data_IF_827487523537
#
_entry.id   IF_827487523537
#
_cell.length_a   1.000
_cell.length_b   1.000
_cell.length_c   1.000
_cell.angle_alpha   90.00
_cell.angle_beta   90.00
_cell.angle_gamma   90.00
#
_symmetry.space_group_name_H-M   'P 1'
#
loop_
_entity.id
_entity.type
_entity.pdbx_description
1 polymer ?
#
# COMPACT_ATOMS: atom_id res chain seq x y z
N UNK A 1 4.42 -25.04 3.85
CA UNK A 1 3.41 -24.45 2.21
C UNK A 1 2.57 -23.11 2.71
N UNK A 2 1.99 -23.15 4.17
CA UNK A 2 1.60 -22.17 4.97
C UNK A 2 2.38 -20.75 4.95
N UNK A 3 4.04 -20.40 5.29
CA UNK A 3 4.73 -19.88 5.26
C UNK A 3 4.88 -19.26 3.99
N UNK A 4 5.45 -19.98 3.09
CA UNK A 4 5.38 -19.92 1.71
C UNK A 4 3.78 -18.82 0.88
N UNK A 5 2.65 -19.07 1.27
CA UNK A 5 1.54 -18.66 0.97
C UNK A 5 1.31 -17.33 1.57
N UNK A 6 1.97 -17.53 2.95
CA UNK A 6 1.76 -15.83 4.27
C UNK A 6 2.72 -15.21 3.24
N UNK A 7 4.21 -15.40 3.17
CA UNK A 7 5.20 -14.63 2.78
C UNK A 7 5.34 -14.17 1.01
N UNK A 8 4.37 -14.97 0.45
CA UNK A 8 4.21 -14.23 -1.13
C UNK A 8 2.89 -13.38 -0.88
N UNK A 9 1.89 -13.78 -0.45
CA UNK A 9 0.96 -12.75 -0.15
C UNK A 9 0.98 -11.68 0.47
N UNK A 10 1.82 -11.32 1.35
CA UNK A 10 2.36 -10.42 2.04
C UNK A 10 2.86 -9.49 0.94
N UNK A 11 4.18 -10.10 0.41
CA UNK A 11 4.90 -9.69 -0.28
C UNK A 11 4.33 -8.81 -1.74
N UNK A 12 2.95 -9.37 -1.99
CA UNK A 12 2.18 -9.22 -3.00
C UNK A 12 1.66 -7.96 -2.61
N UNK A 13 1.13 -8.13 -1.23
CA UNK A 13 -0.43 -6.66 -0.39
C UNK A 13 1.12 -5.42 -0.37
N UNK A 14 1.97 -5.88 -0.05
CA UNK A 14 3.22 -4.67 -0.02
C UNK A 14 3.29 -4.05 -1.19
N UNK A 15 3.68 -5.35 -2.38
CA UNK A 15 3.87 -4.45 -3.43
C UNK A 15 2.86 -3.14 -4.10
N UNK A 16 1.23 -4.02 -3.85
CA UNK A 16 0.46 -3.14 -4.18
C UNK A 16 0.19 -1.92 -3.74
N UNK A 17 0.67 -2.14 -2.38
CA UNK A 17 0.66 -0.24 -1.60
C UNK A 17 1.58 0.19 -1.97
N UNK A 18 2.68 -0.47 -2.56
CA UNK A 18 3.86 0.34 -2.55
C UNK A 18 3.74 1.46 -3.59
N UNK A 19 2.80 0.89 -4.86
CA UNK A 19 2.71 0.92 -6.34
C UNK A 19 1.43 2.63 -5.79
N UNK A 20 0.61 2.56 -4.91
CA UNK A 20 -0.62 2.88 -4.99
C UNK A 20 0.43 4.42 -3.69
N UNK A 21 1.73 4.18 -3.34
CA UNK A 21 2.10 5.62 -2.46
C UNK A 21 2.53 6.95 -3.53
N UNK A 22 1.81 8.25 -3.13
CA UNK A 22 2.74 9.27 -3.87
C UNK A 22 1.24 10.30 -3.78
N UNK A 23 -0.17 9.39 -3.34
CA UNK A 23 -1.29 10.37 -3.19
C UNK A 23 -2.10 9.89 -2.05
N UNK A 24 -3.24 10.89 -1.43
CA UNK A 24 -3.47 10.73 0.00
C UNK A 24 -4.93 9.61 0.03
N UNK A 25 -4.68 8.62 0.89
CA UNK A 25 -5.14 7.49 0.22
C UNK A 25 -7.22 7.36 0.66
N UNK A 26 -7.42 8.85 1.66
CA UNK A 26 -8.70 9.59 1.59
C UNK A 26 -8.71 10.21 0.57
N UNK A 27 -8.53 10.64 -0.49
CA UNK A 27 -8.40 11.69 -1.48
C UNK A 27 -9.46 12.34 -2.56
N UNK A 28 -9.66 12.73 -3.15
CA UNK A 28 -10.88 12.87 -4.65
C UNK A 28 -10.03 14.02 -5.23
N UNK A 29 -10.65 13.90 -6.59
CA UNK A 29 -10.22 14.59 -7.62
C UNK A 29 -11.40 15.25 -8.39
N UNK A 30 -10.92 16.15 -8.73
CA UNK A 30 -12.38 16.83 -9.96
C UNK A 30 -11.48 18.08 -10.45
N UNK A 31 -11.82 17.92 -11.40
CA UNK A 31 -11.92 18.71 -13.18
C UNK A 31 -12.84 19.28 -14.03
N UNK A 32 -12.62 20.25 -14.53
CA UNK A 32 -13.66 20.78 -15.37
C UNK A 32 -13.41 20.19 -16.78
N UNK A 33 -15.17 19.45 -17.16
CA UNK A 33 -15.08 18.98 -18.41
C UNK A 33 -16.58 19.53 -19.23
N UNK A 34 -16.81 19.28 -20.44
CA UNK A 34 -17.93 19.68 -21.23
C UNK A 34 -19.35 19.35 -20.20
N UNK A 35 -19.96 20.64 -20.30
CA UNK A 35 -21.16 20.36 -19.63
C UNK A 35 -22.20 19.64 -20.54
N UNK A 36 -22.94 18.41 -20.10
CA UNK A 36 -23.56 17.58 -20.80
C UNK A 36 -24.72 17.72 -20.94
N UNK A 37 -25.90 18.69 -20.32
CA UNK A 37 -26.97 19.14 -19.93
C UNK A 37 -26.80 20.16 -20.62
N UNK A 38 -28.28 21.33 -21.06
CA UNK A 38 -28.48 22.68 -21.12
C UNK A 38 -29.13 22.57 -19.81
N UNK A 39 -29.13 24.08 -19.31
CA UNK A 39 -29.67 24.71 -18.18
C UNK A 39 -29.50 26.45 -17.96
N UNK A 40 -30.86 26.68 -17.11
CA UNK A 40 -30.84 28.24 -17.05
C UNK A 40 -30.72 28.70 -18.08
N UNK A 41 -30.72 28.52 -19.35
CA UNK A 41 -30.99 29.05 -20.69
C UNK A 41 -28.97 28.84 -21.50
N UNK A 42 -28.27 28.09 -20.63
CA UNK A 42 -26.88 27.89 -21.05
C UNK A 42 -27.18 26.76 -22.24
N UNK A 43 -26.41 26.68 -23.18
CA UNK A 43 -26.08 25.31 -24.19
C UNK A 43 -25.00 24.16 -23.67
N UNK A 44 -25.70 23.28 -23.84
CA UNK A 44 -24.89 21.69 -24.17
C UNK A 44 -23.87 22.11 -24.63
N UNK A 45 -22.66 21.31 -24.21
CA UNK A 45 -21.58 21.24 -24.89
C UNK A 45 -20.52 22.39 -24.02
N UNK A 46 -21.03 23.24 -22.93
CA UNK A 46 -20.43 24.47 -22.86
C UNK A 46 -18.95 24.25 -22.13
N UNK A 47 -17.96 24.58 -22.77
CA UNK A 47 -16.49 24.52 -22.04
C UNK A 47 -16.80 25.40 -20.24
N UNK A 48 -15.92 25.30 -19.62
CA UNK A 48 -15.62 26.15 -18.06
C UNK A 48 -14.96 25.36 -17.65
N UNK A 49 -14.31 26.54 -16.73
CA UNK A 49 -12.93 26.15 -16.06
C UNK A 49 -12.86 26.62 -14.80
N UNK A 50 -12.18 25.57 -13.86
CA UNK A 50 -12.42 26.11 -12.46
C UNK A 50 -11.46 27.51 -12.26
N UNK A 51 -11.71 28.26 -11.27
CA UNK A 51 -11.16 29.38 -11.20
C UNK A 51 -10.17 29.61 -10.00
N UNK A 52 -9.85 30.64 -9.97
CA UNK A 52 -9.00 30.92 -8.12
C UNK A 52 -10.05 31.59 -7.35
N UNK A 53 -11.26 32.37 -7.90
CA UNK A 53 -12.40 32.76 -7.17
C UNK A 53 -13.46 31.72 -6.69
N UNK A 54 -12.86 30.58 -6.97
CA UNK A 54 -13.40 29.57 -6.49
C UNK A 54 -13.34 28.81 -5.19
N UNK A 55 -12.01 28.99 -4.84
CA UNK A 55 -11.10 28.22 -3.74
C UNK A 55 -11.87 28.78 -2.35
N UNK A 56 -12.02 30.47 -2.41
CA UNK A 56 -12.69 30.56 -0.95
C UNK A 56 -14.11 29.87 -0.70
N UNK A 57 -14.81 29.65 -1.70
CA UNK A 57 -16.05 28.96 -1.50
C UNK A 57 -15.55 27.65 -1.36
N UNK A 58 -15.03 27.02 -1.54
CA UNK A 58 -14.60 25.21 -1.79
C UNK A 58 -13.96 25.48 -0.36
N UNK A 59 -13.06 26.26 -0.12
CA UNK A 59 -12.31 26.01 1.66
C UNK A 59 -13.63 26.02 2.24
N UNK A 60 -14.99 27.10 2.05
CA UNK A 60 -15.78 27.61 3.28
C UNK A 60 -16.85 26.54 3.32
N UNK A 61 -17.06 26.04 1.75
CA UNK A 61 -18.35 24.96 1.69
C UNK A 61 -18.51 23.53 1.80
N UNK A 62 -16.86 22.92 1.71
CA UNK A 62 -16.59 21.69 1.79
C UNK A 62 -15.99 21.43 3.00
N UNK A 63 -17.26 21.00 4.10
CA UNK A 63 -17.04 21.05 5.34
C UNK A 63 -16.17 19.91 5.54
N UNK A 64 -15.97 18.46 4.86
CA UNK A 64 -15.67 17.59 4.68
C UNK A 64 -14.18 17.40 4.44
N UNK A 65 -13.46 18.59 3.91
CA UNK A 65 -12.20 18.38 3.59
C UNK A 65 -11.59 19.06 4.86
N UNK A 66 -10.67 18.20 5.13
CA UNK A 66 -9.14 19.00 5.72
C UNK A 66 -8.28 20.16 4.96
N UNK A 67 -8.12 19.17 3.49
CA UNK A 67 -7.32 20.49 2.55
C UNK A 67 -7.77 20.04 1.52
N UNK A 68 -8.19 21.64 0.44
CA UNK A 68 -7.91 21.26 -1.04
C UNK A 68 -6.87 21.57 -1.44
N UNK A 69 -6.27 21.16 -2.23
CA UNK A 69 -4.94 21.40 -3.07
C UNK A 69 -5.37 21.82 -4.73
N UNK A 70 -4.87 22.71 -5.06
CA UNK A 70 -5.23 23.15 -6.14
C UNK A 70 -3.95 22.78 -7.53
N UNK A 71 -4.23 22.34 -8.48
CA UNK A 71 -2.71 22.36 -9.82
C UNK A 71 -3.26 22.84 -10.86
N UNK A 72 -1.90 23.59 -11.44
CA UNK A 72 -2.17 23.55 -12.81
C UNK A 72 -0.69 23.27 -13.88
N UNK A 73 -1.52 22.54 -14.84
CA UNK A 73 -0.78 21.73 -15.63
C UNK A 73 0.17 23.16 -16.38
N UNK A 74 1.43 22.99 -16.53
CA UNK A 74 2.04 24.05 -17.49
C UNK A 74 2.23 22.64 -18.47
N UNK A 75 3.11 21.64 -18.49
CA UNK A 75 3.30 20.58 -19.10
C UNK A 75 4.97 20.71 -19.36
N UNK A 76 5.59 19.60 -20.38
CA UNK A 76 6.72 19.81 -20.61
C UNK A 76 7.34 19.88 -21.83
N UNK A 77 8.46 20.68 -22.65
CA UNK A 77 8.47 21.01 -23.85
C UNK A 77 10.09 20.36 -24.13
N UNK A 78 10.76 20.30 -25.58
CA UNK A 78 11.91 19.89 -25.20
C UNK A 78 12.99 21.15 -24.63
N UNK A 79 13.93 20.78 -24.06
CA UNK A 79 14.97 21.12 -23.32
C UNK A 79 14.56 22.58 -22.35
N UNK A 80 13.33 22.27 -21.80
CA UNK A 80 12.75 23.28 -20.73
C UNK A 80 13.75 23.83 -19.60
N UNK A 81 14.60 23.08 -19.12
CA UNK A 81 14.89 23.04 -17.44
C UNK A 81 16.62 23.01 -18.24
N UNK A 82 17.56 23.79 -17.24
CA UNK A 82 19.04 23.79 -17.88
C UNK A 82 19.45 23.96 -16.67
N UNK A 83 20.89 23.64 -15.68
CA UNK A 83 21.74 24.13 -14.65
C UNK A 83 23.08 23.57 -15.76
N UNK A 84 23.74 24.82 -15.39
CA UNK A 84 25.10 24.87 -16.27
C UNK A 84 24.88 24.35 -18.02
N UNK A 85 25.53 23.42 -17.92
CA UNK A 85 26.03 22.20 -19.20
C UNK A 85 24.44 21.37 -18.81
N UNK A 86 23.79 21.39 -18.04
CA UNK A 86 22.76 20.30 -17.72
C UNK A 86 21.46 20.75 -18.47
N UNK A 87 20.94 19.91 -19.60
CA UNK A 87 19.79 20.23 -20.06
C UNK A 87 19.39 18.39 -19.97
N UNK A 88 17.29 19.42 -19.20
CA UNK A 88 16.38 18.09 -19.48
C UNK A 88 15.33 18.82 -19.62
N UNK A 89 13.79 17.53 -20.16
CA UNK A 89 12.73 18.15 -20.48
C UNK A 89 11.69 17.19 -19.25
N UNK A 90 11.26 18.28 -18.62
CA UNK A 90 10.77 17.98 -17.28
C UNK A 90 9.00 18.48 -17.23
N UNK A 91 7.98 17.97 -16.64
CA UNK A 91 6.82 18.30 -15.85
C UNK A 91 6.59 19.36 -15.31
N UNK A 92 6.31 20.83 -15.85
CA UNK A 92 6.04 21.67 -14.79
C UNK A 92 4.53 21.74 -14.17
N UNK A 93 4.73 21.80 -13.12
CA UNK A 93 3.48 22.07 -12.40
C UNK A 93 3.32 23.35 -11.54
N UNK A 94 2.65 23.87 -10.86
CA UNK A 94 2.06 24.82 -10.65
C UNK A 94 1.11 24.36 -9.29
N UNK A 95 1.52 24.73 -8.23
CA UNK A 95 0.92 23.79 -6.82
C UNK A 95 0.55 24.76 -5.60
N UNK A 96 -0.76 24.63 -4.97
CA UNK A 96 -1.08 24.97 -4.26
C UNK A 96 -0.24 25.13 -2.93
N UNK A 97 -0.20 25.32 -1.73
CA UNK A 97 0.86 25.28 -0.47
C UNK A 97 0.06 23.78 0.54
N UNK A 98 -1.03 23.52 0.04
CA UNK A 98 -1.36 22.31 0.27
C UNK A 98 -1.27 21.03 -0.33
N UNK A 99 -0.46 20.99 -1.35
CA UNK A 99 -0.56 20.21 -2.79
C UNK A 99 0.22 18.94 -1.74
N UNK A 100 1.27 19.34 -1.21
CA UNK A 100 1.82 18.34 -0.56
C UNK A 100 1.27 17.16 0.52
N UNK A 101 0.20 17.43 1.23
CA UNK A 101 -0.52 16.76 1.82
C UNK A 101 -1.46 15.75 1.22
N UNK A 102 -1.84 16.31 -0.51
CA UNK A 102 -2.54 15.15 -1.67
C UNK A 102 -1.62 14.92 -1.73
N UNK A 103 -0.13 15.18 -2.38
CA UNK A 103 0.65 14.27 -3.35
C UNK A 103 1.32 13.23 -2.13
N UNK A 104 1.27 13.61 -1.18
CA UNK A 104 1.77 12.67 0.50
C UNK A 104 3.75 11.92 0.15
N UNK A 105 4.53 12.71 -1.23
CA UNK A 105 5.63 12.27 -1.54
C UNK A 105 6.57 13.03 -0.35
N UNK A 106 7.06 11.91 0.74
CA UNK A 106 8.53 12.41 1.48
C UNK A 106 9.41 13.46 0.68
N UNK A 107 10.24 14.43 1.64
CA UNK A 107 11.31 15.38 1.23
C UNK A 107 12.51 14.51 1.35
N UNK A 108 13.76 14.27 0.65
CA UNK A 108 15.05 14.36 0.50
C UNK A 108 15.95 14.94 1.42
N UNK A 109 15.12 16.34 0.73
CA UNK A 109 15.95 17.37 1.30
C UNK A 109 15.44 19.09 1.29
N UNK A 110 15.29 19.80 1.98
CA UNK A 110 14.26 20.98 2.04
C UNK A 110 13.41 20.84 2.75
N UNK A 111 12.32 21.87 2.12
CA UNK A 111 11.02 21.83 2.47
C UNK A 111 10.18 22.14 0.97
N UNK A 112 8.77 21.72 1.03
CA UNK A 112 7.59 21.94 0.46
C UNK A 112 7.79 23.31 0.24
N UNK A 113 6.51 23.73 -0.66
CA UNK A 113 6.19 25.02 -1.21
C UNK A 113 5.00 25.74 -0.22
N UNK A 114 5.09 26.76 0.20
CA UNK A 114 4.39 27.01 1.71
C UNK A 114 3.39 28.55 1.41
N UNK A 115 2.35 28.28 2.06
CA UNK A 115 1.64 29.77 2.07
C UNK A 115 2.62 30.97 1.41
N UNK A 116 3.39 31.27 1.90
CA UNK A 116 4.29 32.57 1.88
C UNK A 116 4.99 32.59 0.65
N UNK A 117 5.31 31.40 0.18
CA UNK A 117 5.70 31.15 -1.13
C UNK A 117 4.69 31.29 -2.34
N UNK A 118 3.60 30.84 -1.89
CA UNK A 118 2.44 30.80 -2.96
C UNK A 118 1.71 32.81 -3.00
N UNK A 119 1.72 33.33 -1.56
CA UNK A 119 1.25 34.46 -1.55
C UNK A 119 2.35 35.29 -1.89
N UNK A 120 3.61 35.71 -1.90
CA UNK A 120 4.26 36.56 -2.03
C UNK A 120 5.13 35.89 -4.34
N UNK A 121 4.62 35.11 -4.52
CA UNK A 121 4.74 34.81 -5.57
C UNK A 121 6.13 34.48 -5.98
N UNK A 122 6.85 33.91 -4.99
CA UNK A 122 8.60 33.49 -5.02
C UNK A 122 8.74 32.69 -6.15
N UNK A 123 9.88 32.79 -6.75
CA UNK A 123 10.81 32.19 -7.45
C UNK A 123 11.16 30.57 -7.23
N UNK A 124 10.57 30.09 -6.44
CA UNK A 124 11.07 28.91 -5.91
C UNK A 124 10.75 27.91 -6.61
N UNK A 125 11.07 26.61 -6.22
CA UNK A 125 10.57 24.88 -6.72
C UNK A 125 11.04 23.84 -6.05
N UNK A 126 10.83 22.76 -5.80
CA UNK A 126 10.90 21.41 -5.98
C UNK A 126 10.67 20.96 -6.97
N UNK A 127 12.06 20.20 -6.73
CA UNK A 127 12.38 18.69 -7.83
C UNK A 127 12.34 17.16 -7.21
N UNK A 128 11.61 16.94 -8.25
CA UNK A 128 11.86 14.96 -8.21
C UNK A 128 12.68 14.30 -8.42
N UNK A 129 13.23 13.42 -7.83
CA UNK A 129 14.07 12.35 -8.07
C UNK A 129 15.16 12.54 -9.06
N UNK A 130 14.39 12.25 -9.71
CA UNK A 130 14.77 12.02 -11.29
C UNK A 130 15.60 13.18 -12.54
N UNK A 131 14.58 14.62 -11.74
CA UNK A 131 15.07 15.67 -12.47
C UNK A 131 16.42 16.07 -11.00
N UNK A 132 16.25 15.48 -9.75
CA UNK A 132 17.74 15.71 -8.77
C UNK A 132 18.64 15.29 -9.30
N UNK A 133 18.79 13.79 -9.89
CA UNK A 133 20.27 13.10 -10.68
C UNK A 133 20.46 13.39 -11.65
N UNK A 134 19.95 13.94 -12.87
CA UNK A 134 20.38 14.34 -13.88
C UNK A 134 20.96 16.06 -13.85
N UNK A 135 20.55 16.76 -13.12
CA UNK A 135 20.75 18.06 -12.98
C UNK A 135 21.87 18.42 -12.05
N UNK A 136 21.99 17.81 -11.37
CA UNK A 136 22.89 17.44 -10.29
C UNK A 136 23.65 16.01 -9.72
N UNK A 137 24.28 15.53 -10.80
CA UNK A 137 24.82 14.49 -10.33
C UNK A 137 26.53 14.82 -9.30
N UNK A 138 26.49 15.13 -9.39
CA UNK A 138 27.35 15.52 -8.03
C UNK A 138 26.56 15.22 -6.51
N UNK A 139 25.34 15.19 -6.28
CA UNK A 139 24.71 14.84 -5.12
C UNK A 139 24.72 15.67 -4.31
N UNK A 140 24.75 15.08 -3.03
CA UNK A 140 24.08 16.16 -2.08
C UNK A 140 23.17 16.91 -1.39
N UNK A 141 22.88 18.07 -0.78
CA UNK A 141 21.99 19.25 -0.02
C UNK A 141 21.89 19.93 -1.34
N UNK A 142 21.14 20.67 -2.11
CA UNK A 142 20.99 21.09 -3.35
C UNK A 142 20.05 22.43 -3.18
N UNK A 143 19.75 22.63 -1.68
CA UNK A 143 18.97 23.43 -1.64
C UNK A 143 19.60 24.83 -1.20
N UNK A 144 18.73 25.68 -2.26
CA UNK A 144 19.40 27.35 -2.49
C UNK A 144 20.09 27.45 -3.37
N UNK A 145 20.59 26.70 -4.28
CA UNK A 145 21.05 26.67 -5.76
C UNK A 145 19.92 26.71 -6.82
N UNK A 146 20.11 27.39 -7.83
CA UNK A 146 19.48 27.59 -9.15
C UNK A 146 19.25 26.85 -9.91
N UNK A 147 18.65 26.62 -10.80
CA UNK A 147 17.58 26.08 -12.23
C UNK A 147 17.08 27.03 -13.12
N UNK A 148 17.32 26.63 -14.28
CA UNK A 148 16.82 27.79 -14.90
C UNK A 148 15.41 26.89 -15.70
N UNK A 149 14.03 27.04 -15.92
CA UNK A 149 12.82 26.89 -16.57
C UNK A 149 12.45 27.79 -17.42
N UNK A 150 12.43 27.79 -18.55
CA UNK A 150 11.61 28.12 -19.59
C UNK A 150 12.02 29.74 -19.72
N UNK A 151 13.50 29.46 -19.90
CA UNK A 151 14.50 30.63 -19.72
C UNK A 151 14.32 31.57 -17.97
N UNK A 152 13.56 31.17 -17.26
CA UNK A 152 13.34 31.74 -15.80
C UNK A 152 13.99 30.89 -14.56
N UNK A 153 14.99 32.00 -13.85
CA UNK A 153 15.39 31.00 -13.04
C UNK A 153 14.82 30.73 -11.56
N UNK A 154 14.84 29.60 -10.87
CA UNK A 154 14.29 29.13 -9.56
C UNK A 154 14.98 28.74 -9.46
N UNK A 155 15.17 29.00 -7.68
CA UNK A 155 15.93 28.20 -6.16
C UNK A 155 14.75 26.98 -5.89
N UNK A 156 16.04 25.72 -5.74
CA UNK A 156 15.76 25.04 -5.07
C UNK A 156 15.24 24.81 -3.81
N UNK A 157 14.24 24.81 -3.35
CA UNK A 157 14.05 25.11 -1.96
C UNK A 157 13.49 23.73 -1.14
N UNK A 158 13.61 22.05 -2.05
CA UNK A 158 13.32 20.91 -1.65
C UNK A 158 13.42 19.88 -2.96
N UNK A 159 13.56 18.45 -2.57
CA UNK A 159 13.76 17.93 -3.19
C UNK A 159 12.96 16.53 -2.93
N UNK A 160 11.91 16.02 -4.07
CA UNK A 160 11.20 14.95 -3.24
C UNK A 160 12.11 13.83 -3.31
N UNK A 161 12.08 12.52 -2.31
CA UNK A 161 12.53 11.45 -2.64
C UNK A 161 11.72 10.24 -4.12
N UNK A 162 12.35 9.45 -4.60
CA UNK A 162 12.27 8.71 -5.23
C UNK A 162 10.44 8.23 -4.89
N UNK A 163 10.04 8.05 -5.72
CA UNK A 163 8.35 7.94 -6.29
C UNK A 163 8.15 6.24 -7.11
N UNK A 164 7.94 5.40 -6.50
CA UNK A 164 7.80 4.10 -8.00
C UNK A 164 6.28 4.11 -8.13
N UNK A 165 5.75 5.01 -7.72
CA UNK A 165 4.30 5.27 -7.83
C UNK A 165 4.00 5.42 -9.08
N UNK A 166 3.18 4.44 -9.71
CA UNK A 166 2.59 4.79 -10.81
C UNK A 166 1.61 6.25 -11.02
N UNK A 167 1.02 6.14 -9.87
CA UNK A 167 -0.12 7.09 -9.61
C UNK A 167 0.80 8.67 -9.43
N UNK A 168 1.28 9.03 -10.79
CA UNK A 168 1.76 10.73 -10.63
C UNK A 168 0.38 11.68 -11.10
N UNK A 169 0.32 12.73 -10.18
CA UNK A 169 -0.72 14.10 -10.70
C UNK A 169 0.57 14.66 -11.82
N UNK A 170 -0.11 14.58 -12.94
CA UNK A 170 0.52 15.58 -14.07
C UNK A 170 1.96 14.56 -14.31
N UNK A 171 1.52 13.04 -14.42
CA UNK A 171 3.03 12.61 -15.13
C UNK A 171 3.91 11.68 -14.05
N UNK A 172 5.27 11.22 -14.21
CA UNK A 172 5.95 10.72 -13.16
C UNK A 172 6.31 11.68 -12.12
N UNK A 173 6.07 11.54 -11.20
CA UNK A 173 6.55 12.89 -10.01
C UNK A 173 8.33 12.46 -9.65
N UNK A 174 8.81 11.83 -10.57
CA UNK A 174 10.71 11.73 -10.16
C UNK A 174 11.11 12.82 -11.58
N UNK A 175 9.89 13.05 -12.48
CA UNK A 175 10.60 14.14 -13.53
C UNK A 175 9.15 15.63 -13.71
N UNK A 176 9.26 15.68 -12.43
CA UNK A 176 8.67 16.95 -11.89
C UNK A 176 9.29 17.65 -11.36
N UNK A 177 9.20 19.24 -12.10
CA UNK A 177 9.19 20.70 -11.31
C UNK A 177 8.31 21.16 -10.99
N UNK A 178 7.64 21.17 -9.44
CA UNK A 178 7.23 22.05 -8.57
C UNK A 178 6.99 23.67 -8.44
N UNK A 179 6.03 24.42 -9.02
CA UNK A 179 6.70 25.60 -8.34
C UNK A 179 5.39 26.21 -7.80
N UNK A 180 5.31 27.19 -7.23
CA UNK A 180 3.99 27.72 -6.55
C UNK A 180 3.44 28.24 -7.54
N UNK A 181 1.90 28.21 -7.33
CA UNK A 181 0.95 28.19 -7.63
C UNK A 181 0.79 29.73 -8.63
N UNK A 182 0.79 30.14 -7.94
CA UNK A 182 0.68 31.90 -8.41
C UNK A 182 1.79 32.14 -9.18
N UNK A 183 2.88 31.97 -8.88
CA UNK A 183 3.79 32.38 -9.39
C UNK A 183 4.31 31.57 -10.89
N UNK A 184 3.63 30.06 -10.97
CA UNK A 184 3.26 29.75 -12.33
C UNK A 184 2.39 30.60 -13.29
N UNK A 185 1.42 31.09 -13.00
CA UNK A 185 0.03 31.69 -13.18
C UNK A 185 0.64 33.00 -14.17
N UNK A 186 1.28 33.94 -12.89
CA UNK A 186 2.09 34.62 -13.70
C UNK A 186 3.33 34.86 -14.45
N UNK A 187 4.02 33.68 -14.63
CA UNK A 187 5.62 33.03 -15.11
C UNK A 187 4.81 32.78 -16.98
N UNK A 188 4.16 31.37 -17.05
CA UNK A 188 3.77 30.99 -18.07
C UNK A 188 2.81 31.10 -18.49
N UNK A 189 2.17 32.21 -18.84
CA UNK A 189 0.79 32.97 -19.16
C UNK A 189 -0.27 32.52 -18.54
N UNK A 190 -1.20 33.32 -18.47
CA UNK A 190 -2.46 33.05 -17.80
C UNK A 190 -3.35 33.37 -17.21
N UNK A 191 -4.45 32.76 -17.67
CA UNK A 191 -5.92 32.86 -16.92
C UNK A 191 -5.59 32.45 -15.89
N UNK A 192 -6.32 33.01 -14.84
CA UNK A 192 -7.02 32.49 -13.33
C UNK A 192 -7.33 31.15 -13.63
N UNK A 193 -7.20 30.12 -14.42
CA UNK A 193 -7.68 28.99 -14.43
C UNK A 193 -6.83 27.83 -13.19
N UNK A 194 -7.48 26.83 -13.00
CA UNK A 194 -7.25 25.69 -12.23
C UNK A 194 -7.42 24.42 -13.19
N UNK A 195 -6.59 23.80 -13.57
CA UNK A 195 -6.87 22.29 -13.87
C UNK A 195 -7.21 21.30 -13.34
N UNK A 196 -7.30 21.24 -12.28
CA UNK A 196 -7.44 20.17 -11.21
C UNK A 196 -7.41 20.32 -9.82
N UNK A 197 -8.27 20.36 -8.66
CA UNK A 197 -8.77 20.17 -7.06
C UNK A 197 -8.08 18.72 -7.03
N UNK A 198 -7.95 18.92 -5.89
CA UNK A 198 -7.63 17.50 -4.43
C UNK A 198 -8.93 18.15 -3.66
N UNK A 199 -8.94 17.00 -3.40
CA UNK A 199 -9.76 17.25 -1.75
C UNK A 199 -9.03 16.20 -0.56
N UNK A 200 -8.94 16.57 -0.14
CA UNK A 200 -8.49 15.47 1.30
C UNK A 200 -9.33 15.18 2.23
N UNK A 201 -10.17 14.50 2.78
CA UNK A 201 -10.92 14.28 3.62
C UNK A 201 -10.48 14.45 5.20
N UNK A 202 -11.32 14.83 5.78
CA UNK A 202 -11.03 14.87 7.96
C UNK A 202 -11.14 13.91 8.52
N UNK A 203 -10.59 13.28 8.85
CA UNK A 203 -10.39 11.65 9.69
C UNK A 203 -12.16 11.68 10.01
N UNK A 204 -11.67 10.30 9.56
CA UNK A 204 -14.01 9.91 9.78
C UNK A 204 -14.86 10.35 8.84
N UNK A 205 -14.15 11.01 7.72
CA UNK A 205 -15.18 11.33 6.52
C UNK A 205 -14.83 10.41 5.43
N UNK A 206 -15.84 10.81 4.67
CA UNK A 206 -15.12 9.62 3.14
C UNK A 206 -14.68 11.05 2.19
N UNK A 207 -14.14 10.31 1.47
CA UNK A 207 -13.34 11.41 0.09
C UNK A 207 -14.50 11.40 -1.01
N UNK A 208 -16.10 10.66 -1.07
CA UNK A 208 -16.51 10.74 -2.14
C UNK A 208 -17.76 11.72 -1.42
N UNK A 209 -17.68 12.19 0.26
CA UNK A 209 -18.49 13.12 0.57
C UNK A 209 -17.76 14.53 0.56
N UNK A 210 -16.69 14.90 -0.15
CA UNK A 210 -15.63 15.92 -0.27
C UNK A 210 -15.97 16.29 -1.54
N UNK A 211 -15.84 14.69 -2.74
CA UNK A 211 -15.68 15.08 -3.69
C UNK A 211 -17.59 16.25 -4.48
N UNK A 212 -18.33 15.11 -3.77
CA UNK A 212 -19.82 15.70 -3.79
C UNK A 212 -20.15 17.28 -3.28
N UNK A 213 -19.51 17.74 -2.26
CA UNK A 213 -19.75 19.15 -1.50
C UNK A 213 -18.77 19.99 -2.48
N UNK A 214 -17.29 19.19 -3.28
CA UNK A 214 -16.93 20.15 -4.19
C UNK A 214 -17.51 20.41 -5.10
N UNK A 215 -18.32 19.28 -6.20
CA UNK A 215 -18.87 19.29 -7.29
C UNK A 215 -20.04 20.08 -7.09
N UNK A 216 -20.81 20.11 -6.21
CA UNK A 216 -21.55 21.11 -5.81
C UNK A 216 -21.66 22.41 -5.88
N UNK A 217 -20.76 22.62 -4.68
CA UNK A 217 -19.85 24.24 -4.93
C UNK A 217 -19.75 24.94 -6.68
N UNK A 218 -18.91 23.72 -7.09
CA UNK A 218 -18.61 24.20 -8.58
C UNK A 218 -20.09 24.24 -9.59
N UNK A 219 -21.15 23.19 -9.38
CA UNK A 219 -21.96 23.31 -10.10
C UNK A 219 -22.92 24.76 -9.69
N UNK A 220 -23.21 25.42 -8.92
CA UNK A 220 -23.69 26.69 -8.02
C UNK A 220 -23.36 27.87 -8.78
N UNK A 221 -22.05 27.98 -9.00
CA UNK A 221 -20.88 29.13 -9.24
C UNK A 221 -20.92 28.93 -10.55
N UNK A 222 -20.80 27.89 -11.32
CA UNK A 222 -20.63 27.76 -12.83
C UNK A 222 -22.03 27.16 -13.61
N UNK A 223 -22.95 27.98 -13.00
CA UNK A 223 -24.33 27.27 -13.46
C UNK A 223 -24.89 26.14 -14.53
N UNK A 224 -24.44 24.82 -13.52
CA UNK A 224 -24.28 23.91 -14.55
C UNK A 224 -25.43 22.80 -13.74
N UNK A 225 -26.14 22.29 -14.11
CA UNK A 225 -27.06 21.37 -13.92
C UNK A 225 -27.10 20.72 -12.45
N UNK A 226 -28.01 20.27 -11.72
CA UNK A 226 -27.80 19.38 -10.56
C UNK A 226 -26.99 17.98 -11.06
N UNK A 227 -27.76 17.47 -11.69
CA UNK A 227 -27.57 16.16 -12.24
C UNK A 227 -26.62 16.11 -13.18
N UNK A 228 -25.84 16.94 -13.18
CA UNK A 228 -24.79 17.13 -14.67
C UNK A 228 -23.36 16.62 -14.51
N UNK A 229 -23.33 15.27 -14.42
CA UNK A 229 -22.14 14.73 -13.88
C UNK A 229 -20.83 14.16 -14.75
N UNK A 230 -21.15 14.69 -16.01
CA UNK A 230 -20.47 14.89 -17.39
C UNK A 230 -19.47 16.56 -17.16
N UNK A 231 -20.51 17.54 -16.84
CA UNK A 231 -19.20 18.35 -16.37
C UNK A 231 -18.22 18.51 -16.00
N UNK A 232 -18.14 17.44 -14.99
CA UNK A 232 -17.07 17.22 -14.17
C UNK A 232 -16.26 15.56 -14.91
N UNK A 233 -14.93 15.77 -14.81
CA UNK A 233 -14.06 14.54 -14.96
C UNK A 233 -13.17 14.47 -13.23
N UNK A 234 -13.28 13.18 -12.78
CA UNK A 234 -12.39 12.70 -11.35
C UNK A 234 -12.88 11.92 -10.73
N UNK A 235 -12.50 11.52 -10.09
CA UNK A 235 -12.99 10.48 -9.23
C UNK A 235 -12.25 10.15 -7.66
N UNK A 236 -13.45 9.20 -6.68
CA UNK A 236 -13.07 8.93 -5.65
C UNK A 236 -11.73 7.73 -5.36
N UNK A 237 -10.32 8.63 -4.94
CA UNK A 237 -9.54 7.54 -5.17
C UNK A 237 -10.01 7.19 -3.94
N UNK A 238 -10.35 7.76 -3.02
CA UNK A 238 -10.98 6.61 -1.64
C UNK A 238 -11.29 5.62 -1.91
N UNK A 239 -12.11 5.54 -2.84
CA UNK A 239 -13.09 4.38 -3.40
C UNK A 239 -12.23 3.11 -3.63
N UNK A 240 -11.68 3.93 -4.56
CA UNK A 240 -10.36 2.74 -5.43
C UNK A 240 -9.16 2.12 -4.53
N UNK A 241 -8.98 3.13 -3.61
CA UNK A 241 -8.21 1.79 -2.93
C UNK A 241 -9.15 1.05 -1.56
N UNK A 242 -10.11 1.67 -1.03
CA UNK A 242 -10.86 0.79 -0.35
C UNK A 242 -11.07 -0.47 -1.07
N UNK A 243 -11.55 -0.61 -2.14
CA UNK A 243 -11.49 -1.70 -3.03
C UNK A 243 -10.11 -2.19 -3.16
N UNK A 244 -8.96 -1.93 -3.63
CA UNK A 244 -8.32 -2.73 -3.45
C UNK A 244 -7.82 -3.31 -1.86
N UNK A 245 -8.09 -2.65 -0.82
CA UNK A 245 -8.01 -3.24 0.42
C UNK A 245 -9.05 -4.57 0.90
N UNK A 246 -10.22 -4.43 0.14
CA UNK A 246 -11.27 -5.53 0.21
C UNK A 246 -10.41 -6.43 -0.43
N UNK A 247 -10.44 -6.43 -1.74
CA UNK A 247 -9.05 -7.45 -2.17
C UNK A 247 -8.08 -8.09 -1.35
N UNK A 248 -7.43 -7.58 -1.49
CA UNK A 248 -5.99 -7.97 0.10
C UNK A 248 -6.19 -8.33 1.22
N UNK A 249 -7.68 -8.03 1.44
CA UNK A 249 -8.39 -8.74 2.66
C UNK A 249 -9.09 -9.94 2.34
N UNK A 250 -9.70 -10.12 1.63
CA UNK A 250 -10.49 -11.52 0.64
C UNK A 250 -8.95 -12.45 0.20
N UNK A 251 -7.72 -11.95 -0.66
CA UNK A 251 -6.54 -13.08 -0.56
C UNK A 251 -6.01 -13.06 0.86
N UNK A 252 -6.17 -12.55 1.89
CA UNK A 252 -5.62 -12.55 3.09
C UNK A 252 -6.40 -14.32 3.91
N UNK A 253 -7.67 -13.65 3.60
CA UNK A 253 -8.62 -14.44 3.93
C UNK A 253 -8.01 -16.13 3.60
N UNK A 254 -8.47 -16.13 2.14
CA UNK A 254 -7.88 -16.99 1.22
C UNK A 254 -6.72 -17.70 1.74
N UNK A 255 -5.59 -16.89 2.02
CA UNK A 255 -4.43 -17.34 2.44
C UNK A 255 -4.36 -18.19 3.65
N UNK A 256 -5.28 -17.93 4.90
CA UNK A 256 -5.85 -18.55 6.14
C UNK A 256 -6.39 -19.39 5.87
N UNK A 257 -7.55 -19.90 4.88
CA UNK A 257 -8.10 -21.11 4.89
C UNK A 257 -7.31 -22.31 3.91
N UNK A 258 -6.58 -21.81 3.37
CA UNK A 258 -5.66 -22.79 2.85
C UNK A 258 -4.80 -23.32 3.58
N UNK A 259 -4.10 -22.29 4.68
CA UNK A 259 -2.88 -22.85 5.48
C UNK A 259 -3.77 -23.42 6.65
N UNK A 260 -4.58 -23.12 7.21
CA UNK A 260 -5.52 -24.02 8.44
C UNK A 260 -5.64 -25.34 7.78
N UNK A 261 -6.12 -25.78 6.41
CA UNK A 261 -6.62 -26.61 6.14
C UNK A 261 -4.90 -27.78 5.95
N UNK A 262 -3.89 -27.28 5.56
CA UNK A 262 -3.24 -27.63 5.12
C UNK A 262 -2.34 -28.38 6.87
N UNK A 263 -2.69 -27.29 8.07
CA UNK A 263 -2.15 -27.61 8.73
C UNK A 263 -3.18 -28.97 9.47
N UNK A 264 -4.58 -28.91 9.02
CA UNK A 264 -5.55 -30.00 9.95
C UNK A 264 -4.79 -31.28 8.83
N UNK A 265 -4.65 -30.66 7.80
CA UNK A 265 -4.17 -32.47 7.20
C UNK A 265 -2.89 -32.97 7.55
N UNK A 266 -2.08 -32.00 8.11
CA UNK A 266 -0.90 -32.35 9.10
C UNK A 266 -1.08 -32.90 10.28
N UNK A 267 -1.67 -32.30 10.57
CA UNK A 267 -2.04 -32.86 12.16
C UNK A 267 -2.81 -34.25 11.81
N UNK A 268 -3.46 -34.58 11.29
CA UNK A 268 -4.37 -36.07 10.48
C UNK A 268 -3.24 -36.96 10.50
N UNK A 269 -2.28 -36.65 9.62
CA UNK A 269 -1.12 -37.05 9.22
C UNK A 269 -0.58 -37.68 10.34
N UNK A 270 -0.26 -36.52 11.09
CA UNK A 270 0.85 -37.09 12.52
C UNK A 270 -0.16 -38.13 13.43
N UNK A 271 -1.34 -38.30 14.01
CA UNK A 271 -2.36 -38.26 14.49
C UNK A 271 -1.96 -39.46 13.83
N UNK A 272 -2.78 -40.06 12.51
CA UNK A 272 -2.38 -41.67 11.98
C UNK A 272 -1.13 -42.32 11.98
N UNK A 273 0.03 -41.41 12.12
CA UNK A 273 1.41 -42.47 12.39
C UNK A 273 1.24 -42.45 13.30
N UNK A 274 1.06 -41.76 14.81
CA UNK A 274 1.48 -42.44 16.51
C UNK A 274 0.16 -43.50 16.45
N UNK A 275 -1.34 -43.29 15.73
CA UNK A 275 -1.65 -44.36 16.00
C UNK A 275 -1.41 -45.99 15.87
N UNK A 276 -0.82 -45.92 14.67
CA UNK A 276 0.21 -46.76 14.11
C UNK A 276 1.51 -47.81 15.24
N UNK A 277 1.92 -46.74 15.81
CA UNK A 277 3.42 -46.62 16.51
C UNK A 277 2.69 -46.87 17.66
N UNK A 278 1.63 -46.76 18.36
CA UNK A 278 0.67 -47.42 19.57
C UNK A 278 0.50 -48.72 19.40
N UNK A 279 0.27 -49.06 18.59
CA UNK A 279 -0.75 -50.23 17.91
C UNK A 279 0.61 -51.11 18.35
N UNK A 280 2.04 -51.42 17.40
CA UNK A 280 3.19 -51.60 17.59
C UNK A 280 3.54 -51.75 18.52
N UNK A 281 3.74 -50.88 19.80
CA UNK A 281 4.01 -50.88 20.91
C UNK A 281 3.39 -51.12 22.47
N UNK A 282 1.77 -51.50 21.22
CA UNK A 282 0.31 -52.22 22.73
C UNK A 282 1.49 -53.07 23.69
N UNK A 283 2.15 -53.67 23.17
CA UNK A 283 3.04 -54.78 24.58
C UNK A 283 3.62 -53.95 25.18
N UNK A 284 4.72 -52.96 24.86
CA UNK A 284 5.29 -52.23 25.70
C UNK A 284 4.70 -51.46 26.89
N UNK A 285 3.48 -50.81 26.12
CA UNK A 285 2.68 -50.01 26.75
C UNK A 285 1.93 -50.47 28.06
N UNK A 286 1.34 -51.75 27.15
CA UNK A 286 0.79 -52.74 28.87
C UNK A 286 1.39 -53.48 30.04
N UNK A 287 2.94 -53.75 29.29
CA UNK A 287 3.71 -54.29 30.65
C UNK A 287 4.13 -52.81 31.53
N UNK A 288 4.42 -51.45 30.80
CA UNK A 288 4.93 -50.49 31.75
C UNK A 288 3.33 -50.17 33.01
N UNK A 289 1.82 -50.55 32.14
CA UNK A 289 0.91 -50.32 33.13
C UNK A 289 0.99 -51.26 33.97
N UNK A 290 1.38 -52.58 33.54
CA UNK A 290 1.15 -53.42 34.57
C UNK A 290 2.23 -53.55 35.79
N UNK A 291 3.32 -53.05 35.26
CA UNK A 291 4.22 -52.38 36.79
C UNK A 291 3.57 -51.15 37.71
N UNK A 292 2.52 -50.59 36.82
CA UNK A 292 2.62 -49.34 37.86
C UNK A 292 2.70 -47.81 37.33
N UNK A 293 2.75 -47.75 36.07
CA UNK A 293 2.98 -46.39 35.22
C UNK A 293 1.68 -45.68 35.60
N UNK A 294 1.38 -44.54 35.86
CA UNK A 294 1.02 -43.55 35.55
C UNK A 294 -0.06 -43.37 34.62
N UNK A 295 -1.42 -43.54 34.19
CA UNK A 295 -1.96 -42.86 32.97
C UNK A 295 -1.12 -41.63 32.52
N UNK A 296 -1.18 -40.22 33.54
CA UNK A 296 -0.50 -39.44 32.90
C UNK A 296 1.00 -39.16 32.31
N UNK A 297 1.95 -40.74 33.15
CA UNK A 297 3.23 -40.80 32.27
C UNK A 297 2.75 -41.12 31.13
N UNK A 298 1.91 -42.00 30.61
CA UNK A 298 2.48 -42.39 29.17
C UNK A 298 1.55 -41.57 27.93
N UNK A 299 0.55 -40.87 28.50
CA UNK A 299 -0.08 -39.85 28.11
C UNK A 299 1.27 -38.80 27.74
N UNK A 300 1.58 -38.44 28.58
CA UNK A 300 3.03 -37.09 28.59
C UNK A 300 4.22 -37.93 27.67
N UNK A 301 3.97 -38.88 27.88
CA UNK A 301 5.29 -39.54 27.13
C UNK A 301 4.74 -39.31 25.18
N UNK A 302 3.70 -39.67 25.00
CA UNK A 302 2.81 -40.25 23.48
C UNK A 302 3.16 -38.35 23.24
N UNK A 303 2.65 -37.32 23.91
CA UNK A 303 2.08 -36.07 23.76
C UNK A 303 3.42 -35.21 23.19
N UNK A 304 4.86 -35.71 24.39
CA UNK A 304 5.99 -35.19 24.07
C UNK A 304 6.87 -36.02 22.86
N UNK A 305 6.24 -36.94 22.12
CA UNK A 305 7.02 -37.95 20.79
C UNK A 305 6.42 -36.98 19.89
N UNK A 306 5.20 -37.06 19.95
CA UNK A 306 4.18 -36.20 18.70
C UNK A 306 4.52 -34.62 18.51
N UNK A 307 4.97 -34.09 19.73
CA UNK A 307 5.39 -32.64 20.03
C UNK A 307 6.35 -32.36 19.32
N UNK A 308 7.49 -33.13 19.81
CA UNK A 308 9.13 -33.11 18.81
C UNK A 308 8.94 -33.58 17.48
N UNK A 309 8.52 -34.76 17.06
CA UNK A 309 7.99 -34.47 15.84
C UNK A 309 7.56 -33.77 14.99
N UNK A 310 6.17 -33.07 15.67
CA UNK A 310 5.93 -31.84 14.71
C UNK A 310 6.98 -30.30 14.84
N UNK A 311 7.80 -30.17 15.78
CA UNK A 311 8.79 -29.20 16.09
C UNK A 311 9.84 -29.56 15.55
N UNK A 312 10.19 -30.98 14.59
CA UNK A 312 11.61 -30.85 14.41
C UNK A 312 10.87 -30.84 12.42
N UNK A 313 10.11 -31.10 12.21
CA UNK A 313 9.20 -31.27 11.00
C UNK A 313 8.88 -30.03 10.69
N UNK A 314 8.49 -28.86 11.96
CA UNK A 314 8.23 -27.55 11.35
C UNK A 314 9.63 -26.72 11.17
N UNK A 315 10.58 -26.58 12.19
CA UNK A 315 12.01 -26.51 11.48
C UNK A 315 12.30 -26.55 10.77
N UNK A 316 12.39 -27.78 10.06
CA UNK A 316 12.62 -28.03 8.29
C UNK A 316 11.82 -27.66 7.32
N UNK A 317 10.99 -27.43 7.71
CA UNK A 317 9.63 -27.03 6.88
C UNK A 317 10.00 -25.35 7.15
N UNK A 318 10.09 -24.57 7.53
CA UNK A 318 10.74 -23.72 7.88
C UNK A 318 11.77 -23.10 6.99
N UNK A 319 12.81 -23.82 7.14
CA UNK A 319 14.24 -23.78 6.68
C UNK A 319 14.24 -23.74 4.94
N UNK A 320 13.57 -24.94 4.88
CA UNK A 320 12.93 -25.13 3.21
C UNK A 320 11.95 -24.14 2.76
N UNK A 321 10.88 -23.98 3.36
CA UNK A 321 10.39 -22.82 2.86
C UNK A 321 10.91 -21.20 2.63
N UNK A 322 11.74 -20.97 4.10
CA UNK A 322 12.62 -19.76 3.74
C UNK A 322 13.57 -19.99 2.25
N UNK A 323 14.09 -21.01 1.81
CA UNK A 323 15.39 -21.06 1.48
C UNK A 323 14.73 -20.91 0.18
N UNK A 324 13.42 -21.75 -0.22
CA UNK A 324 12.87 -21.39 -1.39
C UNK A 324 12.17 -20.26 -1.60
N UNK A 325 11.46 -19.50 -1.02
CA UNK A 325 11.45 -18.15 -0.85
C UNK A 325 12.48 -17.48 -1.07
N UNK A 326 14.08 -17.10 -1.03
CA UNK A 326 15.64 -17.09 -1.31
C UNK A 326 15.51 -17.23 -2.24
N UNK A 327 15.43 -18.21 -3.16
CA UNK A 327 15.86 -19.35 -4.39
C UNK A 327 14.97 -18.12 -5.69
N UNK A 328 13.62 -17.99 -5.17
CA UNK A 328 12.94 -17.31 -6.33
C UNK A 328 12.77 -15.93 -6.33
N UNK A 329 13.25 -15.15 -5.14
CA UNK A 329 13.22 -14.09 -5.11
C UNK A 329 13.94 -12.92 -6.06
N UNK A 330 15.04 -14.07 -6.41
CA UNK A 330 15.91 -12.90 -7.91
C UNK A 330 15.21 -13.03 -8.76
N UNK A 331 14.07 -14.09 -9.08
CA UNK A 331 13.47 -14.58 -10.41
C UNK A 331 12.60 -13.36 -10.29
N UNK A 332 11.91 -13.15 -9.26
CA UNK A 332 10.50 -12.05 -8.83
C UNK A 332 11.31 -10.49 -9.01
N UNK A 333 12.19 -10.55 -8.67
CA UNK A 333 12.79 -9.03 -8.46
C UNK A 333 12.61 -8.11 -9.78
N UNK A 334 12.50 -8.80 -10.99
CA UNK A 334 12.36 -8.34 -12.16
C UNK A 334 11.23 -7.67 -12.69
N UNK A 335 10.27 -7.81 -11.74
CA UNK A 335 8.72 -7.81 -11.61
C UNK A 335 8.79 -6.40 -10.36
N UNK A 336 8.05 -5.33 -11.18
CA UNK A 336 8.01 -4.10 -10.37
C UNK A 336 6.77 -4.25 -8.89
N UNK A 337 6.34 -5.57 -9.12
CA UNK A 337 5.09 -5.75 -8.11
C UNK A 337 5.64 -6.82 -6.97
N UNK A 338 6.96 -6.74 -7.13
CA UNK A 338 7.87 -7.65 -6.04
C UNK A 338 9.43 -7.06 -5.57
N UNK A 339 9.50 -6.14 -6.03
CA UNK A 339 10.29 -4.99 -5.30
C UNK A 339 10.97 -4.34 -3.99
N UNK A 340 10.14 -4.70 -3.48
CA UNK A 340 10.44 -4.99 -1.68
C UNK A 340 11.11 -6.87 -1.05
N UNK A 341 11.01 -7.37 -1.81
CA UNK A 341 11.42 -9.02 -1.85
C UNK A 341 10.14 -9.46 -1.08
N UNK A 342 10.54 -11.14 -1.14
CA UNK A 342 9.97 -11.68 -0.66
C UNK A 342 10.26 -12.34 0.47
N UNK A 343 10.60 -11.33 1.65
CA UNK A 343 10.85 -11.44 3.04
C UNK A 343 9.77 -12.17 3.79
N UNK A 344 10.28 -13.09 4.65
CA UNK A 344 9.25 -13.83 6.00
C UNK A 344 9.63 -13.04 7.26
N UNK A 345 9.20 -12.29 7.80
CA UNK A 345 9.17 -11.65 8.81
C UNK A 345 9.58 -12.36 10.12
N UNK A 346 10.92 -12.84 10.97
CA UNK A 346 10.95 -13.54 11.79
C UNK A 346 9.61 -14.12 12.71
N UNK A 347 8.62 -12.81 13.14
CA UNK A 347 7.72 -12.62 14.02
C UNK A 347 6.50 -13.73 12.93
N UNK A 348 6.11 -13.45 11.90
CA UNK A 348 5.41 -14.76 10.85
C UNK A 348 5.88 -15.91 11.34
N UNK A 349 7.46 -16.20 11.30
CA UNK A 349 7.75 -17.57 11.03
C UNK A 349 8.01 -18.47 12.41
N UNK A 350 8.20 -17.66 13.40
CA UNK A 350 8.32 -18.02 14.61
C UNK A 350 6.64 -18.27 15.39
N UNK A 351 5.56 -17.54 14.86
CA UNK A 351 4.42 -17.47 15.36
C UNK A 351 3.60 -18.67 14.59
N UNK A 352 4.15 -19.06 13.30
CA UNK A 352 3.77 -20.51 12.79
C UNK A 352 3.86 -21.78 13.31
N UNK A 353 5.61 -21.44 13.83
CA UNK A 353 5.92 -22.73 14.58
C UNK A 353 5.02 -22.70 15.88
N UNK A 354 4.79 -21.54 16.44
CA UNK A 354 3.67 -21.87 17.91
C UNK A 354 2.42 -22.47 17.77
N UNK A 355 1.93 -22.20 16.18
CA UNK A 355 0.58 -22.77 15.34
C UNK A 355 0.44 -24.29 15.47
N UNK A 356 1.94 -24.88 14.73
CA UNK A 356 2.49 -26.04 14.33
C UNK A 356 2.16 -26.94 15.93
N UNK A 357 3.33 -26.41 16.85
CA UNK A 357 3.14 -27.07 17.96
C UNK A 357 1.96 -27.01 18.78
N UNK A 358 1.41 -26.50 18.80
CA UNK A 358 -0.07 -26.42 19.34
C UNK A 358 -0.98 -27.74 18.73
N UNK A 359 -1.22 -27.49 17.11
CA UNK A 359 -1.90 -28.20 16.86
C UNK A 359 -1.44 -29.22 16.44
N UNK A 360 0.24 -29.99 16.84
CA UNK A 360 0.62 -31.30 16.85
C UNK A 360 -0.06 -31.78 18.20
N UNK A 361 0.26 -30.69 19.13
CA UNK A 361 -0.45 -31.50 21.06
C UNK A 361 -1.75 -31.76 20.85
N UNK A 362 -2.66 -31.22 19.93
CA UNK A 362 -4.18 -31.50 19.71
C UNK A 362 -4.02 -32.48 19.25
N UNK A 363 -3.57 -32.81 17.97
CA UNK A 363 -3.28 -34.10 17.42
C UNK A 363 -2.82 -35.70 18.12
N UNK A 364 -2.03 -34.57 18.91
CA UNK A 364 -1.49 -36.43 20.06
C UNK A 364 -2.71 -36.99 20.86
N UNK A 365 -3.59 -35.83 21.38
CA UNK A 365 -4.55 -35.94 22.38
C UNK A 365 -5.26 -37.58 22.15
N UNK A 366 -5.17 -37.72 20.02
CA UNK A 366 -6.68 -38.59 20.17
C UNK A 366 -6.02 -39.48 20.58
N UNK A 367 -4.57 -40.48 19.73
CA UNK A 367 -3.88 -41.48 19.96
C UNK A 367 -3.23 -42.00 21.52
N UNK A 368 -2.98 -40.28 22.42
CA UNK A 368 -2.61 -40.81 24.15
C UNK A 368 -4.25 -41.51 24.43
N UNK A 369 -5.47 -41.18 23.69
CA UNK A 369 -6.65 -41.51 24.72
C UNK A 369 -6.80 -42.82 24.32
N UNK A 370 -6.51 -43.16 23.17
CA UNK A 370 -6.49 -44.93 22.45
C UNK A 370 -5.65 -45.42 23.70
N UNK A 371 -4.48 -45.25 23.70
CA UNK A 371 -3.09 -46.16 24.35
C UNK A 371 -3.64 -46.25 25.77
N UNK A 372 -4.74 -45.30 26.48
CA UNK A 372 -5.00 -45.30 27.88
C UNK A 372 -5.79 -46.94 27.86
N UNK A 373 -6.43 -46.60 26.37
CA UNK A 373 -7.84 -47.82 26.28
C UNK A 373 -7.21 -49.24 26.51
N UNK A 374 -5.78 -49.31 26.46
CA UNK A 374 -5.37 -50.60 26.24
C UNK A 374 -5.11 -51.37 27.65
N UNK A 375 -6.14 -52.35 27.79
CA UNK A 375 -5.83 -53.37 29.13
C UNK A 375 -5.11 -53.83 29.33
N UNK A 376 -4.28 -53.79 30.13
CA UNK A 376 -2.69 -54.71 30.76
C UNK A 376 -2.82 -56.63 30.23
N UNK A 377 -4.01 -56.71 30.75
CA UNK A 377 -4.44 -58.11 30.48
C UNK A 377 -4.80 -58.51 28.73
N UNK A 378 -4.93 -57.84 28.24
CA UNK A 378 -5.17 -58.36 27.08
C UNK A 378 -3.94 -58.04 26.23
N UNK A 379 -2.95 -56.48 26.53
CA UNK A 379 -1.82 -56.74 25.74
C UNK A 379 -0.64 -57.74 26.13
N UNK A 380 -1.16 -58.04 27.09
CA UNK A 380 0.09 -59.81 27.32
C UNK A 380 0.07 -60.46 26.14
N UNK A 381 -1.51 -61.29 25.88
CA UNK A 381 -1.93 -62.02 25.88
C UNK A 381 -2.41 -62.06 24.10
N UNK A 382 -1.43 -60.81 23.08
CA UNK A 382 -1.54 -60.67 21.95
C UNK A 382 -0.19 -61.61 21.59
N UNK A 383 -0.25 -62.50 20.67
CA UNK A 383 0.87 -62.97 19.74
C UNK A 383 1.19 -62.34 18.68
#
# INVERSE_FOLDING_TARGET
MLLLLVGMGNSLVDGIRYQLTGVATNSCIVGANETGKAYQGLQKGRAWNIRNSDIPYLEREATAAEAIAYVRFIGSWEKNTHRGDKVGSYNLLGVSDNFQQASCTPLLYGRFINEKDVAQQRKVCVIGDQTYRDLFPEGGDVTGQCITVGGIQFRVVGVQTRSESHFGIGGDTNEQIKIPFTTAQRTYGGNDVIHMLFGVAKPGEQAATVLTQMKDVLRSRHTIAPDDDRAFWGQDLGAEFRAVDMLIMGLTILVWFIGLGTLLSGAIGVSNIMLVTIRERTKEIGIRRAIGASPASIVGQILAESTFLTALSGVLGIVAGVGILQAVSPLLANNEMFTQGTQVSFSVAFGGLLILIAVGLLAGLLPAKRALAIKPIEALNEE
#
